data_IF_752492728049
#
_entry.id   IF_752492728049
#
_cell.length_a   1.000
_cell.length_b   1.000
_cell.length_c   1.000
_cell.angle_alpha   90.00
_cell.angle_beta   90.00
_cell.angle_gamma   90.00
#
_symmetry.space_group_name_H-M   'P 1'
#
loop_
_entity.id
_entity.type
_entity.pdbx_description
1 polymer ?
#
# COMPACT_ATOMS: atom_id res chain seq x y z
N UNK A 1 16.74 7.40 2.89
CA UNK A 1 16.22 6.19 1.93
C UNK A 1 14.31 6.23 1.83
N UNK A 2 13.91 7.42 1.37
CA UNK A 2 12.77 7.44 1.76
C UNK A 2 11.47 6.81 0.67
N UNK A 3 11.66 5.98 0.75
CA UNK A 3 10.75 5.03 -0.15
C UNK A 3 10.10 3.77 0.67
N UNK A 4 8.78 3.36 0.51
CA UNK A 4 8.27 2.29 1.00
C UNK A 4 8.61 0.90 -0.29
N UNK A 5 9.29 0.13 0.61
CA UNK A 5 10.60 -1.03 0.05
C UNK A 5 9.50 -2.25 0.09
N UNK A 6 9.74 -3.29 -0.77
CA UNK A 6 8.92 -4.26 -0.54
C UNK A 6 9.28 -5.19 0.52
N UNK A 7 10.72 -5.37 0.79
CA UNK A 7 10.92 -6.29 1.84
C UNK A 7 11.31 -5.69 2.97
N UNK A 8 11.49 -4.34 2.96
CA UNK A 8 11.80 -4.55 5.07
C UNK A 8 11.55 -2.37 4.78
N UNK A 9 11.40 -2.63 6.10
CA UNK A 9 11.64 -0.86 6.49
C UNK A 9 12.61 -0.43 6.59
N UNK A 10 13.08 0.94 7.25
CA UNK A 10 14.21 1.72 7.82
C UNK A 10 13.39 2.29 9.16
N UNK A 11 14.59 2.87 9.88
CA UNK A 11 14.35 3.38 11.24
C UNK A 11 13.54 4.53 11.01
N UNK A 12 12.67 4.96 9.82
CA UNK A 12 12.48 6.08 9.34
C UNK A 12 11.39 6.56 8.29
N UNK A 13 11.45 5.15 8.25
CA UNK A 13 10.22 4.83 6.64
C UNK A 13 9.56 2.92 7.04
N UNK A 14 7.90 3.00 6.79
CA UNK A 14 8.16 1.59 6.64
C UNK A 14 7.89 1.22 5.09
N UNK A 15 8.23 -0.21 5.26
CA UNK A 15 8.31 -0.99 3.80
C UNK A 15 6.52 -1.23 4.14
N UNK A 16 6.76 -1.82 2.83
CA UNK A 16 5.20 -2.59 2.81
C UNK A 16 4.85 -3.67 3.48
N UNK A 17 5.09 -4.86 4.35
CA UNK A 17 5.19 -5.53 5.09
C UNK A 17 4.39 -5.37 6.56
N UNK A 18 5.47 -3.19 7.32
CA UNK A 18 5.07 -2.78 8.12
C UNK A 18 3.82 -2.24 7.55
N UNK A 19 3.55 -1.29 6.86
CA UNK A 19 2.38 -0.38 6.34
C UNK A 19 1.34 -1.49 6.39
N UNK A 20 1.49 -2.71 6.09
CA UNK A 20 0.03 -3.83 5.58
C UNK A 20 -0.43 -3.98 7.33
N UNK A 21 1.14 -4.65 8.60
CA UNK A 21 0.57 -4.86 9.59
C UNK A 21 -0.39 -3.53 10.34
N UNK A 22 -0.03 -2.24 10.07
CA UNK A 22 -1.08 -1.26 10.52
C UNK A 22 -2.16 -0.97 9.88
N UNK A 23 -2.54 -1.32 8.38
CA UNK A 23 -3.86 -1.29 7.43
C UNK A 23 -4.52 -2.58 8.81
N UNK A 24 -4.04 -3.41 9.03
CA UNK A 24 -4.53 -4.40 9.59
C UNK A 24 -5.08 -4.33 11.21
N UNK A 25 -4.71 -3.63 11.60
CA UNK A 25 -4.97 -3.30 12.98
C UNK A 25 -5.99 -1.94 12.77
N UNK A 26 -5.76 -0.94 12.04
CA UNK A 26 -6.98 0.49 11.74
C UNK A 26 -7.90 0.07 10.85
N UNK A 27 -8.04 -0.79 10.25
CA UNK A 27 -9.03 -1.27 9.07
C UNK A 27 -9.70 0.21 8.46
N UNK A 28 -8.90 0.44 7.89
CA UNK A 28 -9.99 1.63 7.00
C UNK A 28 -10.55 1.01 6.20
N UNK A 29 -11.55 1.85 5.04
CA UNK A 29 -12.32 1.10 4.50
C UNK A 29 -11.72 1.22 3.27
N UNK A 30 -10.36 1.97 2.78
CA UNK A 30 -9.70 1.83 1.49
C UNK A 30 -8.24 2.64 2.38
N UNK A 31 -7.03 1.85 1.45
CA UNK A 31 -5.78 2.33 1.17
C UNK A 31 -5.13 2.36 0.47
N UNK A 32 -4.33 3.37 -0.03
CA UNK A 32 -3.98 3.96 -0.87
C UNK A 32 -2.37 3.85 -0.52
N UNK A 33 -1.41 2.99 -0.77
CA UNK A 33 0.12 3.30 -0.34
C UNK A 33 0.69 4.50 -1.69
N UNK A 34 2.19 4.80 -1.05
CA UNK A 34 2.54 5.94 -1.56
C UNK A 34 3.99 6.18 -1.33
N UNK A 35 4.97 6.53 -2.71
CA UNK A 35 6.11 6.69 -2.07
C UNK A 35 7.04 5.09 -2.57
N UNK A 36 6.62 4.46 -3.62
CA UNK A 36 7.07 3.08 -3.43
C UNK A 36 8.71 3.42 -3.99
N UNK A 37 9.41 2.29 -4.23
CA UNK A 37 10.56 2.04 -4.29
C UNK A 37 10.79 2.17 -5.73
N UNK A 38 12.15 2.80 -6.47
CA UNK A 38 12.11 2.61 -8.08
C UNK A 38 12.28 0.75 -8.80
N UNK A 39 12.72 -0.05 -7.90
CA UNK A 39 12.34 -1.38 -8.05
C UNK A 39 11.34 -2.38 -7.53
N UNK A 40 10.12 -1.39 -7.32
CA UNK A 40 8.92 -2.56 -7.03
C UNK A 40 8.51 -2.46 -8.40
N UNK A 41 8.10 -3.40 -8.94
CA UNK A 41 6.93 -3.89 -10.04
C UNK A 41 5.15 -3.28 -9.56
N UNK A 42 4.78 -2.28 -9.76
CA UNK A 42 3.57 -1.39 -9.62
C UNK A 42 2.66 -2.70 -9.83
N UNK A 43 2.21 -2.72 -10.83
CA UNK A 43 1.44 -3.56 -11.26
C UNK A 43 1.14 -4.32 -10.73
N UNK A 44 2.52 -5.80 -10.85
CA UNK A 44 2.29 -7.02 -10.21
C UNK A 44 2.07 -6.96 -8.16
N UNK A 45 2.83 -5.93 -7.41
CA UNK A 45 2.23 -5.74 -6.20
C UNK A 45 1.30 -5.10 -6.09
N UNK A 46 0.42 -4.08 -7.02
CA UNK A 46 -0.99 -3.87 -6.97
C UNK A 46 -1.83 -4.92 -6.76
N UNK A 47 -1.84 -5.75 -7.97
CA UNK A 47 -2.38 -6.56 -8.38
C UNK A 47 -2.49 -7.96 -7.14
N UNK A 48 -1.28 -7.94 -6.32
CA UNK A 48 -1.24 -8.76 -5.28
C UNK A 48 -1.83 -8.02 -3.97
N UNK A 49 -2.10 -7.06 -3.89
CA UNK A 49 -2.53 -6.36 -2.53
C UNK A 49 -3.67 -6.20 -2.74
N UNK A 50 -4.63 -6.30 -4.13
CA UNK A 50 -5.70 -6.56 -4.48
C UNK A 50 -6.73 -7.81 -4.18
N UNK A 51 -5.56 -8.93 -3.86
CA UNK A 51 -6.45 -9.87 -3.36
C UNK A 51 -6.70 -9.85 -2.18
N UNK A 52 -6.08 -9.05 -0.97
CA UNK A 52 -6.38 -8.91 0.09
C UNK A 52 -7.80 -8.60 0.27
N UNK A 53 -8.76 -8.18 -0.45
CA UNK A 53 -10.32 -7.45 -0.32
C UNK A 53 -10.74 -8.76 0.19
N UNK A 54 -10.36 -9.88 -0.38
CA UNK A 54 -11.24 -11.57 -1.01
C UNK A 54 -10.95 -12.38 0.28
N UNK A 55 -9.12 -12.18 1.09
CA UNK A 55 -8.58 -12.46 1.65
C UNK A 55 -9.31 -12.23 3.41
N UNK A 56 -8.88 -11.32 3.50
CA UNK A 56 -8.86 -10.06 4.79
C UNK A 56 -9.81 -9.33 4.81
N UNK A 57 -10.21 -8.83 3.61
CA UNK A 57 -11.37 -8.09 3.82
C UNK A 57 -10.85 -6.44 3.62
N UNK A 58 -9.83 -6.09 3.27
CA UNK A 58 -9.18 -5.06 3.19
C UNK A 58 -8.85 -4.60 1.52
N UNK A 59 -9.30 -3.30 1.53
CA UNK A 59 -9.15 -2.75 0.11
C UNK A 59 -7.80 -1.84 -0.22
N UNK A 60 -7.15 -2.58 -0.59
CA UNK A 60 -5.54 -2.07 -0.43
C UNK A 60 -4.81 -1.65 -1.81
N UNK A 61 -4.65 -0.66 -2.86
CA UNK A 61 -3.77 -0.20 -3.41
C UNK A 61 -2.40 0.44 -3.20
N UNK A 62 -1.65 0.66 -4.86
CA UNK A 62 -0.48 1.24 -4.96
C UNK A 62 -1.33 2.40 -6.14
N UNK A 63 -1.16 3.44 -5.24
CA UNK A 63 -1.43 4.79 -5.67
C UNK A 63 -0.18 4.93 -6.79
N UNK A 64 -0.75 5.65 -7.92
CA UNK A 64 0.22 6.32 -8.99
C UNK A 64 0.12 7.96 -9.63
N UNK A 65 1.08 8.31 -10.02
CA UNK A 65 0.89 9.65 -11.05
C UNK A 65 -0.62 10.09 -11.43
N UNK A 66 -1.14 10.82 -10.98
CA UNK A 66 -2.38 11.67 -11.63
C UNK A 66 -3.61 10.65 -11.28
N UNK A 67 -3.42 9.77 -10.30
CA UNK A 67 -4.51 9.11 -9.76
C UNK A 67 -5.61 10.09 -9.11
N UNK A 68 -6.48 9.99 -9.43
CA UNK A 68 -7.92 10.77 -8.76
C UNK A 68 -8.91 10.08 -8.20
N UNK A 69 -9.53 10.23 -6.75
CA UNK A 69 -10.23 9.77 -6.05
C UNK A 69 -11.12 10.57 -5.38
N UNK A 70 -12.82 10.36 -5.84
CA UNK A 70 -13.80 10.98 -5.29
C UNK A 70 -14.05 11.04 -4.16
N UNK A 71 -13.94 11.73 -3.28
CA UNK A 71 -14.12 11.88 -1.88
C UNK A 71 -15.15 12.23 -1.39
N UNK A 72 -16.16 11.41 -0.70
CA UNK A 72 -17.48 11.55 -0.37
C UNK A 72 -17.11 12.09 1.45
N UNK A 73 -17.59 12.97 1.63
CA UNK A 73 -17.18 13.24 3.38
C UNK A 73 -18.70 13.68 3.98
#
# INVERSE_FOLDING_TARGET
MDALRPDRSSSTHFGLPRALEEVRKIKPKKTLFTGMMHLMDHEKVNSDLARLIGTDGLDIQLSYDGLRIPVRL
#
